data_IF_444792557909
#
_entry.id   IF_444792557909
#
_cell.length_a   1.000
_cell.length_b   1.000
_cell.length_c   1.000
_cell.angle_alpha   90.00
_cell.angle_beta   90.00
_cell.angle_gamma   90.00
#
_symmetry.space_group_name_H-M   'P 1'
#
loop_
_entity.id
_entity.type
_entity.pdbx_description
1 polymer ?
#
# COMPACT_ATOMS: atom_id res chain seq x y z
N UNK A 1 -14.58 -6.28 2.12
CA UNK A 1 -15.39 -5.28 1.93
C UNK A 1 -15.72 -5.57 0.65
N UNK A 2 -15.37 -6.14 -0.22
CA UNK A 2 -15.45 -6.68 -1.45
C UNK A 2 -17.13 -6.92 -1.92
N UNK A 3 -17.74 -7.62 -1.11
CA UNK A 3 -19.14 -7.80 -1.15
C UNK A 3 -20.01 -6.96 -1.45
N UNK A 4 -19.79 -5.78 -1.29
CA UNK A 4 -20.27 -4.52 -2.04
C UNK A 4 -20.80 -4.50 -3.91
N UNK A 5 -19.66 -4.64 -4.34
CA UNK A 5 -19.59 -5.29 -5.51
C UNK A 5 -21.31 -5.82 -6.19
N UNK A 6 -21.26 -6.76 -5.23
CA UNK A 6 -22.36 -7.92 -5.45
C UNK A 6 -23.99 -6.96 -5.79
N UNK A 7 -23.86 -6.25 -4.67
CA UNK A 7 -25.02 -5.27 -3.98
C UNK A 7 -25.32 -4.43 -5.67
N UNK A 8 -24.07 -3.78 -5.76
CA UNK A 8 -24.41 -2.59 -6.50
C UNK A 8 -24.46 -3.60 -8.27
N UNK A 9 -23.96 -4.53 -8.61
CA UNK A 9 -23.98 -5.52 -9.67
C UNK A 9 -25.66 -5.43 -10.23
N UNK A 10 -26.44 -5.39 -9.05
CA UNK A 10 -28.06 -5.53 -9.39
C UNK A 10 -28.58 -4.54 -10.34
N UNK A 11 -27.89 -3.24 -10.31
CA UNK A 11 -28.16 -1.88 -10.12
C UNK A 11 -28.07 -1.79 -12.26
N UNK A 12 -27.17 -2.58 -12.36
CA UNK A 12 -26.56 -2.63 -13.72
C UNK A 12 -26.71 -4.14 -14.40
N UNK A 13 -27.34 -4.80 -14.32
CA UNK A 13 -27.31 -5.96 -14.97
C UNK A 13 -25.91 -7.14 -15.16
N UNK A 14 -25.15 -6.57 -14.08
CA UNK A 14 -23.30 -7.03 -13.95
C UNK A 14 -23.60 -8.25 -13.13
N UNK A 15 -24.56 -8.74 -12.82
CA UNK A 15 -24.13 -9.99 -11.09
C UNK A 15 -23.25 -10.83 -11.56
N UNK A 16 -23.26 -11.55 -13.15
CA UNK A 16 -22.49 -12.16 -13.78
C UNK A 16 -20.39 -12.22 -13.55
N UNK A 17 -20.50 -10.80 -14.03
CA UNK A 17 -19.06 -10.11 -13.93
C UNK A 17 -18.62 -9.46 -12.50
N UNK A 18 -19.67 -9.32 -11.61
CA UNK A 18 -19.15 -9.14 -9.99
C UNK A 18 -19.10 -10.29 -9.58
N UNK A 19 -19.84 -11.81 -10.03
CA UNK A 19 -19.46 -13.13 -9.14
C UNK A 19 -18.37 -13.49 -9.47
N UNK A 20 -17.87 -13.13 -10.68
CA UNK A 20 -16.92 -13.63 -11.86
C UNK A 20 -15.52 -13.09 -10.45
N UNK A 21 -15.66 -11.62 -10.49
CA UNK A 21 -14.53 -11.04 -9.81
C UNK A 21 -14.43 -11.20 -8.41
N UNK A 22 -15.46 -11.58 -7.47
CA UNK A 22 -15.57 -11.76 -5.86
C UNK A 22 -15.51 -13.46 -5.92
N UNK A 23 -15.89 -14.10 -6.67
CA UNK A 23 -14.83 -15.39 -6.55
C UNK A 23 -13.33 -15.67 -6.93
N UNK A 24 -12.85 -14.32 -7.89
CA UNK A 24 -11.26 -14.30 -8.27
C UNK A 24 -10.60 -14.14 -6.67
N UNK A 25 -11.30 -12.70 -6.05
CA UNK A 25 -10.23 -12.57 -5.11
C UNK A 25 -10.75 -13.29 -3.67
N UNK A 26 -11.54 -14.14 -3.50
CA UNK A 26 -11.83 -14.77 -2.77
C UNK A 26 -10.78 -16.17 -2.71
N UNK A 27 -10.64 -16.49 -3.84
CA UNK A 27 -9.89 -17.57 -4.06
C UNK A 27 -8.15 -17.13 -3.50
N UNK A 28 -7.52 -15.91 -4.28
CA UNK A 28 -6.65 -15.44 -4.00
C UNK A 28 -6.58 -15.21 -2.56
N UNK A 29 -7.46 -14.31 -2.10
CA UNK A 29 -7.44 -13.95 -0.53
C UNK A 29 -6.70 -15.37 0.08
N UNK A 30 -7.58 -16.10 -0.03
CA UNK A 30 -7.56 -17.74 0.85
C UNK A 30 -6.27 -18.35 0.76
N UNK A 31 -5.71 -18.29 -1.09
CA UNK A 31 -4.52 -19.33 -1.23
C UNK A 31 -3.05 -18.22 -0.85
N UNK A 32 -3.52 -17.11 -0.39
CA UNK A 32 -2.55 -16.23 -0.01
C UNK A 32 -2.54 -16.38 1.65
N UNK A 33 -3.14 -16.43 2.18
CA UNK A 33 -3.63 -16.89 3.63
C UNK A 33 -3.22 -18.38 4.05
N UNK A 34 -3.23 -19.19 3.13
CA UNK A 34 -2.86 -20.49 3.11
C UNK A 34 -1.46 -20.63 3.04
N UNK A 35 -0.42 -20.31 1.98
CA UNK A 35 0.53 -20.05 1.79
C UNK A 35 1.33 -19.25 3.17
N UNK A 36 0.76 -17.89 3.66
CA UNK A 36 2.01 -17.00 4.75
C UNK A 36 1.57 -17.39 5.75
N UNK A 37 0.33 -18.04 6.27
CA UNK A 37 0.28 -18.64 7.75
C UNK A 37 0.64 -20.15 8.10
N UNK A 38 1.19 -20.53 6.59
CA UNK A 38 2.21 -21.97 7.11
C UNK A 38 3.69 -21.71 6.93
N UNK A 39 3.71 -20.71 6.89
CA UNK A 39 5.40 -20.40 5.64
C UNK A 39 6.41 -20.02 7.62
N UNK A 40 6.29 -19.94 8.55
CA UNK A 40 7.10 -19.94 9.38
C UNK A 40 6.10 -20.29 10.86
N UNK A 41 7.12 -21.15 12.05
CA UNK A 41 6.35 -21.43 13.04
C UNK A 41 6.41 -19.87 14.05
N UNK A 42 7.50 -19.50 13.49
CA UNK A 42 7.91 -17.98 14.66
C UNK A 42 7.38 -16.89 13.69
N UNK A 43 5.79 -15.92 14.09
CA UNK A 43 5.46 -14.84 13.24
C UNK A 43 5.90 -13.57 13.61
N UNK A 44 6.35 -13.04 12.89
CA UNK A 44 6.80 -11.77 13.79
C UNK A 44 5.82 -10.81 13.59
N UNK A 45 5.70 -9.87 14.79
CA UNK A 45 4.79 -9.13 15.48
C UNK A 45 4.49 -7.54 14.53
N UNK A 46 3.54 -7.22 14.16
CA UNK A 46 3.25 -6.23 13.36
C UNK A 46 2.58 -5.10 14.01
N UNK A 47 3.02 -3.99 14.05
CA UNK A 47 1.65 -3.17 14.91
C UNK A 47 1.29 -2.06 13.76
N UNK A 48 0.39 -1.16 13.59
CA UNK A 48 -0.13 -0.58 13.01
C UNK A 48 -0.12 0.76 13.40
N UNK A 49 0.83 2.07 13.09
CA UNK A 49 0.91 3.64 14.31
C UNK A 49 0.76 4.51 13.12
N UNK A 50 0.27 5.64 13.97
CA UNK A 50 0.13 6.74 13.27
C UNK A 50 0.64 8.08 14.94
N UNK A 51 1.22 9.19 13.78
CA UNK A 51 1.59 10.27 14.31
C UNK A 51 0.27 11.07 14.25
N UNK A 52 -0.17 11.65 15.42
CA UNK A 52 -0.78 12.69 15.17
C UNK A 52 -0.46 14.40 15.80
N UNK A 53 -0.31 15.11 14.65
CA UNK A 53 1.06 16.40 15.03
C UNK A 53 -0.47 17.28 15.54
N UNK A 54 0.33 18.30 16.43
CA UNK A 54 0.10 19.06 17.11
C UNK A 54 -1.35 20.82 16.33
N UNK A 55 -2.64 20.05 16.71
CA UNK A 55 -3.66 20.66 16.00
C UNK A 55 -4.21 21.67 17.41
N UNK A 56 -5.04 22.53 16.48
CA UNK A 56 -6.54 23.21 17.18
C UNK A 56 -7.59 22.09 17.37
N UNK A 57 -7.57 20.65 17.00
CA UNK A 57 -8.73 19.60 17.21
C UNK A 57 -7.80 18.45 18.42
N UNK A 58 -6.31 18.86 18.58
CA UNK A 58 -5.96 18.08 19.62
C UNK A 58 -4.88 19.02 20.76
N UNK A 59 -5.84 20.47 20.87
CA UNK A 59 -5.37 20.77 22.11
C UNK A 59 -3.94 21.55 21.77
N UNK A 60 -3.27 21.51 20.57
CA UNK A 60 -2.10 21.97 19.80
C UNK A 60 -1.04 20.53 20.86
N UNK A 61 -1.31 19.37 21.17
CA UNK A 61 -0.44 18.73 21.76
C UNK A 61 -0.23 17.29 20.75
N UNK A 62 0.82 17.01 20.80
CA UNK A 62 1.25 15.58 19.62
C UNK A 62 0.69 14.13 20.47
N UNK A 63 0.32 13.03 19.10
CA UNK A 63 0.30 11.85 19.90
C UNK A 63 0.63 10.93 19.14
N UNK A 64 0.94 9.80 19.68
CA UNK A 64 1.19 8.44 18.77
C UNK A 64 0.44 7.38 19.05
N UNK A 65 -0.30 6.85 18.31
CA UNK A 65 -1.17 6.23 18.54
C UNK A 65 -0.82 5.06 18.02
N UNK A 66 -1.47 3.54 18.48
CA UNK A 66 -1.48 2.45 17.56
C UNK A 66 -2.93 2.07 17.49
N UNK A 67 -3.10 1.13 16.26
CA UNK A 67 -4.56 1.15 15.96
C UNK A 67 -4.73 0.09 16.62
N UNK A 68 -5.85 0.15 17.01
CA UNK A 68 -6.72 -1.37 17.35
C UNK A 68 -7.85 -2.20 16.23
N UNK A 69 -7.70 -1.49 15.37
CA UNK A 69 -8.82 -1.64 13.86
C UNK A 69 -9.01 -2.97 13.59
N UNK A 70 -10.22 -3.93 13.92
CA UNK A 70 -10.37 -5.32 13.39
C UNK A 70 -9.87 -5.80 12.04
N UNK A 71 -9.86 -5.00 11.07
CA UNK A 71 -9.80 -5.26 9.76
C UNK A 71 -8.08 -5.64 10.09
N UNK A 72 -7.25 -4.89 10.09
CA UNK A 72 -5.60 -4.66 10.39
C UNK A 72 -5.24 -6.01 11.23
N UNK A 73 -6.12 -6.46 12.06
CA UNK A 73 -5.74 -7.68 12.98
C UNK A 73 -5.73 -8.69 12.32
N UNK A 74 -7.24 -8.47 11.40
CA UNK A 74 -7.44 -9.84 10.72
C UNK A 74 -6.74 -10.23 9.42
N UNK A 75 -5.93 -9.19 8.59
CA UNK A 75 -5.30 -9.34 7.75
C UNK A 75 -3.69 -8.83 8.01
N UNK A 76 -3.13 -8.98 9.17
CA UNK A 76 -1.97 -9.35 9.98
C UNK A 76 -1.70 -10.48 10.08
N UNK A 77 -2.71 -11.24 11.26
CA UNK A 77 -3.00 -12.77 10.88
C UNK A 77 -2.75 -13.39 10.13
N UNK A 78 -4.06 -13.26 8.77
CA UNK A 78 -3.93 -13.83 7.44
C UNK A 78 -2.45 -13.50 7.20
N UNK A 79 -1.61 -12.74 6.74
CA UNK A 79 -0.56 -12.51 6.35
C UNK A 79 0.62 -13.17 6.74
N UNK A 80 0.56 -13.70 7.80
CA UNK A 80 1.24 -14.85 9.00
C UNK A 80 1.99 -13.95 9.68
N UNK A 81 1.62 -13.12 10.15
CA UNK A 81 2.42 -12.25 11.33
C UNK A 81 1.42 -12.04 12.73
N UNK A 82 1.83 -11.88 13.92
CA UNK A 82 1.13 -11.71 14.99
C UNK A 82 0.75 -10.34 15.24
N UNK A 83 -0.56 -9.51 15.05
CA UNK A 83 -0.78 -8.56 15.14
C UNK A 83 -0.29 -8.05 16.36
N UNK A 84 0.25 -6.74 16.56
CA UNK A 84 0.73 -6.20 18.24
C UNK A 84 -0.78 -5.73 18.86
N UNK A 85 -0.99 -6.09 20.09
CA UNK A 85 -1.85 -6.39 21.00
C UNK A 85 -0.97 -6.31 22.19
N UNK A 86 0.15 -5.95 22.59
CA UNK A 86 0.65 -5.82 23.83
C UNK A 86 0.77 -4.76 24.77
N UNK A 87 -0.28 -4.14 24.86
CA UNK A 87 -0.60 -3.07 25.32
C UNK A 87 -1.94 -2.38 25.90
N UNK A 88 -2.65 -2.29 26.99
CA UNK A 88 -4.17 -1.75 27.18
C UNK A 88 -4.03 -0.14 26.22
N UNK A 89 -2.92 0.74 26.72
CA UNK A 89 -2.91 2.31 26.38
C UNK A 89 -2.91 2.03 24.45
N UNK A 90 -3.65 2.37 23.95
CA UNK A 90 -3.59 2.64 22.18
C UNK A 90 -2.96 4.38 21.96
N UNK A 91 -2.93 4.88 22.59
CA UNK A 91 -2.19 6.90 22.34
C UNK A 91 -1.22 6.78 23.93
N UNK A 92 -0.39 7.92 23.35
CA UNK A 92 1.02 7.99 24.20
C UNK A 92 1.14 9.26 23.78
N UNK A 93 1.47 10.22 25.05
CA UNK A 93 1.77 11.82 25.08
C UNK A 93 3.44 12.12 24.78
N UNK A 94 4.14 11.19 24.98
CA UNK A 94 5.47 11.24 24.93
C UNK A 94 5.83 10.10 23.78
N UNK A 95 7.04 10.30 23.04
CA UNK A 95 7.40 9.17 21.93
C UNK A 95 8.43 8.35 22.62
N UNK A 96 8.88 8.82 24.10
CA UNK A 96 9.97 7.42 24.74
C UNK A 96 8.41 6.87 25.51
N UNK A 97 7.26 6.87 25.44
CA UNK A 97 6.39 5.57 26.10
C UNK A 97 5.97 4.89 25.19
N UNK A 98 5.88 5.78 24.10
CA UNK A 98 5.62 5.14 22.40
C UNK A 98 6.71 3.99 22.04
N UNK A 99 7.60 4.44 22.35
CA UNK A 99 8.72 3.53 21.84
C UNK A 99 9.59 2.23 22.80
N UNK A 100 8.88 2.92 24.09
CA UNK A 100 8.73 1.43 24.78
C UNK A 100 7.83 0.01 24.98
N UNK A 101 6.51 1.06 24.27
CA UNK A 101 5.54 0.07 24.14
C UNK A 101 5.52 -1.01 22.67
N UNK A 102 6.50 -0.32 22.00
CA UNK A 102 6.50 -0.74 20.33
C UNK A 102 8.11 -1.86 20.64
N UNK A 103 8.69 -2.27 22.37
CA UNK A 103 10.10 -2.53 22.12
C UNK A 103 10.23 -3.81 21.28
N UNK A 104 9.08 -4.34 21.20
CA UNK A 104 8.93 -6.26 21.07
C UNK A 104 8.65 -6.28 19.59
N UNK A 105 8.20 -4.86 18.60
CA UNK A 105 7.73 -5.17 17.38
C UNK A 105 8.89 -5.10 16.35
N UNK A 106 8.57 -6.28 15.52
CA UNK A 106 9.31 -6.87 14.49
C UNK A 106 9.12 -5.53 13.30
N UNK A 107 8.01 -5.55 12.77
CA UNK A 107 7.20 -4.41 11.39
C UNK A 107 6.59 -3.19 12.19
N UNK A 108 6.63 -2.36 11.35
CA UNK A 108 5.55 -1.45 11.71
C UNK A 108 5.16 -0.81 10.52
N UNK A 109 3.81 -0.40 10.74
CA UNK A 109 2.81 0.07 9.23
C UNK A 109 2.52 1.66 9.49
N UNK A 110 3.13 2.63 9.49
CA UNK A 110 2.83 4.48 9.85
C UNK A 110 1.83 4.72 8.71
N UNK A 111 0.73 5.05 9.06
CA UNK A 111 -0.83 5.67 9.05
C UNK A 111 -0.79 6.81 9.00
N UNK A 112 0.50 7.76 9.52
CA UNK A 112 0.62 9.14 9.80
C UNK A 112 -0.17 9.62 8.08
N UNK A 113 -0.35 10.91 8.25
CA UNK A 113 -0.84 11.36 7.55
C UNK A 113 0.00 12.81 6.55
N UNK A 114 0.93 12.96 7.60
CA UNK A 114 2.15 13.67 6.85
C UNK A 114 3.15 13.39 6.90
N UNK A 115 4.51 14.17 5.71
CA UNK A 115 5.87 13.42 6.22
C UNK A 115 5.77 11.77 5.09
N UNK A 116 6.33 11.68 4.16
CA UNK A 116 6.21 10.13 3.09
C UNK A 116 7.58 9.62 3.32
N UNK A 117 8.36 9.88 4.04
CA UNK A 117 10.01 9.16 3.83
C UNK A 117 9.95 8.70 4.81
N UNK A 118 11.55 7.87 5.17
CA UNK A 118 11.81 7.69 6.39
C UNK A 118 12.15 8.39 7.53
N UNK A 119 13.05 9.74 7.24
CA UNK A 119 13.50 10.60 8.02
C UNK A 119 12.37 11.12 8.32
N UNK A 120 11.28 11.78 7.65
CA UNK A 120 9.97 11.97 9.03
C UNK A 120 9.21 11.53 9.41
N UNK A 121 9.33 10.11 9.26
CA UNK A 121 9.21 9.34 10.19
C UNK A 121 9.91 9.18 11.51
N UNK A 122 10.62 9.11 11.36
CA UNK A 122 12.05 9.00 12.31
C UNK A 122 12.01 10.48 13.21
N UNK A 123 11.47 11.94 12.95
CA UNK A 123 11.35 13.23 13.59
C UNK A 123 10.09 12.85 13.74
N UNK A 124 8.75 12.72 13.37
CA UNK A 124 7.41 12.38 13.71
C UNK A 124 7.31 11.61 15.11
N UNK A 125 7.93 10.38 14.78
CA UNK A 125 8.22 9.66 16.11
C UNK A 125 9.15 9.97 17.05
N UNK A 126 10.08 10.94 17.06
CA UNK A 126 11.54 11.15 17.85
C UNK A 126 12.15 10.13 17.78
N UNK A 127 12.19 9.32 16.99
CA UNK A 127 13.06 7.91 17.04
C UNK A 127 14.58 8.42 16.52
N UNK A 128 15.79 7.55 16.77
CA UNK A 128 16.72 7.63 15.64
C UNK A 128 17.02 6.56 15.29
N UNK A 129 17.96 6.42 13.98
CA UNK A 129 18.87 5.05 14.08
C UNK A 129 20.46 4.92 14.71
N UNK A 130 21.05 5.89 15.03
CA UNK A 130 22.06 6.30 15.99
C UNK A 130 21.61 6.57 17.94
N UNK A 131 22.27 5.99 18.65
CA UNK A 131 22.66 5.40 20.01
C UNK A 131 21.45 6.57 20.64
N UNK A 132 20.49 6.57 20.20
CA UNK A 132 19.35 7.39 20.88
C UNK A 132 17.89 6.63 21.41
N UNK A 133 17.12 7.08 22.41
CA UNK A 133 15.79 6.19 22.42
C UNK A 133 15.15 6.19 21.07
N UNK A 134 14.74 4.35 20.92
CA UNK A 134 14.42 3.88 19.50
C UNK A 134 15.63 3.26 19.00
N UNK A 135 16.70 4.21 19.38
CA UNK A 135 17.92 3.01 18.21
C UNK A 135 17.80 1.40 18.26
N UNK A 136 17.58 1.07 19.29
CA UNK A 136 17.52 -0.46 19.37
C UNK A 136 16.03 -0.99 19.10
N UNK A 137 14.99 -0.64 18.85
CA UNK A 137 13.79 -0.96 18.19
C UNK A 137 13.97 -1.84 16.57
N UNK A 138 13.81 -3.04 16.36
CA UNK A 138 13.77 -3.96 15.34
C UNK A 138 13.61 -3.36 14.11
N UNK A 139 12.14 -3.03 14.30
CA UNK A 139 11.67 -2.40 12.69
C UNK A 139 12.74 -1.47 12.42
N UNK A 140 13.18 -0.74 13.08
CA UNK A 140 14.39 0.82 13.03
C UNK A 140 15.54 -0.14 12.30
N UNK A 141 16.14 -1.22 13.18
CA UNK A 141 17.01 -1.56 12.88
C UNK A 141 16.94 -3.02 11.56
N UNK A 142 16.09 -3.29 11.19
CA UNK A 142 15.56 -4.01 10.13
C UNK A 142 15.18 -3.62 8.74
N UNK A 143 14.78 -2.34 9.10
CA UNK A 143 14.44 -1.69 7.84
C UNK A 143 13.25 -1.63 7.47
N UNK A 144 12.48 -2.20 8.41
CA UNK A 144 10.89 -3.17 7.97
C UNK A 144 9.95 -1.79 8.99
N UNK A 145 9.58 -0.57 7.92
CA UNK A 145 9.13 0.83 8.34
C UNK A 145 8.31 0.58 7.02
N UNK A 146 6.90 0.71 7.04
CA UNK A 146 5.83 0.46 5.64
C UNK A 146 4.68 1.81 5.99
N UNK A 147 4.45 2.09 4.92
CA UNK A 147 3.16 3.15 4.69
C UNK A 147 2.39 2.84 3.86
N UNK A 148 1.38 3.65 4.25
CA UNK A 148 0.05 3.00 3.24
C UNK A 148 -0.28 4.17 2.07
N UNK A 149 0.87 4.26 0.79
CA UNK A 149 0.98 5.18 0.39
C UNK A 149 1.50 4.96 -0.95
N UNK A 150 1.42 3.89 -0.99
CA UNK A 150 2.34 3.09 -2.37
C UNK A 150 1.42 3.62 -3.47
N UNK A 151 0.66 4.45 -3.71
CA UNK A 151 -0.41 4.43 -5.44
C UNK A 151 -1.02 5.88 -4.08
N UNK A 152 -0.61 7.03 -4.78
CA UNK A 152 -1.18 8.92 -4.61
C UNK A 152 -1.61 9.05 -5.72
N UNK A 153 -2.10 9.68 -5.77
CA UNK A 153 -2.46 11.14 -6.73
C UNK A 153 -1.26 12.15 -6.57
N UNK A 154 -1.76 13.16 -7.21
CA UNK A 154 -0.73 14.39 -7.59
C UNK A 154 -0.55 15.42 -6.30
N UNK A 155 -2.25 15.12 -5.24
CA UNK A 155 -2.14 15.58 -4.45
C UNK A 155 -1.88 15.48 -3.02
N UNK A 156 -1.74 14.08 -2.89
CA UNK A 156 -1.30 13.25 -1.90
C UNK A 156 -2.50 12.61 -1.34
N UNK A 157 -3.51 12.19 -2.60
CA UNK A 157 -4.58 11.28 -2.44
C UNK A 157 -4.33 9.88 -2.26
N UNK A 158 -4.04 8.99 -1.25
CA UNK A 158 -4.38 8.04 -1.22
C UNK A 158 -5.16 6.93 -1.42
N UNK A 159 -4.77 5.92 -2.52
CA UNK A 159 -5.66 5.03 -2.93
C UNK A 159 -6.33 4.26 -2.18
N UNK A 160 -5.30 3.74 -0.39
CA UNK A 160 -5.37 3.34 0.12
C UNK A 160 -7.27 3.32 0.85
N UNK A 161 -7.43 5.11 0.64
CA UNK A 161 -9.25 5.02 1.24
C UNK A 161 -10.33 4.58 0.31
N UNK A 162 -9.67 4.03 -1.11
CA UNK A 162 -10.65 3.84 -1.66
C UNK A 162 -10.52 2.20 -2.52
N UNK A 163 -9.48 1.98 -3.70
CA UNK A 163 -9.37 0.79 -3.86
C UNK A 163 -8.98 -0.16 -3.40
N UNK A 164 -7.84 0.04 -1.94
CA UNK A 164 -7.58 -1.32 -1.01
C UNK A 164 -8.58 -1.68 -0.18
N UNK A 165 -10.24 -1.03 -0.30
CA UNK A 165 -11.45 -1.22 0.70
C UNK A 165 -11.90 -2.60 -0.27
N UNK A 166 -11.74 -2.19 -1.89
CA UNK A 166 -12.46 -3.27 -2.31
C UNK A 166 -11.44 -4.04 -2.62
N UNK A 167 -10.31 -4.26 -2.74
CA UNK A 167 -9.50 -5.18 -3.10
C UNK A 167 -8.65 -5.72 -1.91
N UNK A 168 -9.60 -6.68 -1.19
CA UNK A 168 -8.58 -7.21 0.15
C UNK A 168 -7.84 -8.50 -0.32
N UNK A 169 -7.86 -9.22 -1.48
CA UNK A 169 -6.51 -10.14 -1.39
C UNK A 169 -5.63 -9.14 -1.86
N UNK A 170 -5.58 -8.03 -2.92
CA UNK A 170 -4.33 -7.25 -2.72
C UNK A 170 -3.79 -6.58 -1.95
N UNK A 171 -4.55 -6.23 -0.65
CA UNK A 171 -3.72 -5.46 0.56
C UNK A 171 -3.24 -7.02 1.04
N UNK A 172 -4.14 -7.85 1.10
CA UNK A 172 -3.40 -9.34 1.80
C UNK A 172 -2.06 -10.00 0.85
N UNK A 173 -1.56 -10.09 -0.52
CA UNK A 173 -0.70 -9.51 -0.73
C UNK A 173 0.18 -8.81 -0.74
N UNK A 174 0.10 -7.74 -0.48
CA UNK A 174 0.71 -6.52 -0.43
C UNK A 174 1.70 -6.93 1.66
N UNK A 175 0.96 -7.38 2.29
CA UNK A 175 1.30 -7.57 3.81
C UNK A 175 1.71 -8.80 3.81
N UNK A 176 1.47 -10.11 2.92
CA UNK A 176 2.14 -11.41 2.76
C UNK A 176 3.68 -10.92 2.60
N UNK A 177 4.27 -9.83 1.51
CA UNK A 177 5.25 -9.47 0.34
C UNK A 177 6.42 -9.33 1.84
N UNK A 178 5.61 -8.34 2.91
CA UNK A 178 6.19 -7.55 3.95
C UNK A 178 6.40 -8.76 4.94
N UNK A 179 5.65 -9.38 4.99
CA UNK A 179 6.09 -10.52 6.20
C UNK A 179 6.85 -11.62 5.60
N UNK A 180 6.82 -12.42 4.26
CA UNK A 180 7.44 -13.01 3.42
C UNK A 180 7.77 -12.63 2.54
N UNK A 181 8.55 -12.01 1.92
CA UNK A 181 8.76 -11.40 0.67
C UNK A 181 9.47 -12.92 -0.38
N UNK A 182 9.92 -13.90 -0.01
CA UNK A 182 10.13 -15.03 -0.28
C UNK A 182 9.13 -15.60 -1.17
N UNK A 183 7.43 -15.21 -0.74
CA UNK A 183 6.58 -15.75 -1.30
C UNK A 183 5.94 -15.15 -2.70
N UNK A 184 6.50 -13.59 -2.49
CA UNK A 184 5.96 -12.61 -3.84
C UNK A 184 7.35 -12.02 -4.48
N UNK A 185 7.21 -12.02 -5.47
CA UNK A 185 8.19 -11.39 -6.00
C UNK A 185 7.50 -9.92 -7.39
N UNK A 186 6.86 -9.81 -6.60
CA UNK A 186 6.64 -8.29 -7.37
C UNK A 186 7.94 -6.67 -7.20
N UNK A 187 7.75 -6.06 -8.38
CA UNK A 187 8.99 -4.78 -8.05
C UNK A 187 7.95 -4.18 -7.43
N UNK A 188 7.24 -3.54 -7.03
CA UNK A 188 6.69 -2.88 -6.40
C UNK A 188 5.02 -3.13 -5.35
N UNK A 189 4.94 -2.77 -4.54
CA UNK A 189 3.66 -2.38 -3.39
C UNK A 189 2.23 -2.25 -4.51
N UNK A 190 1.64 -2.61 -3.68
CA UNK A 190 -0.02 -1.79 -4.47
C UNK A 190 -0.09 -0.11 -3.66
N UNK A 191 0.23 -0.38 -2.25
CA UNK A 191 -0.10 0.12 -1.07
C UNK A 191 0.56 0.02 0.35
N UNK A 192 1.51 -1.01 0.33
CA UNK A 192 2.17 -0.79 1.77
C UNK A 192 3.45 -0.54 1.43
N UNK A 193 4.07 0.71 1.06
CA UNK A 193 5.15 0.74 0.60
C UNK A 193 6.49 0.51 1.24
N UNK A 194 7.52 0.16 1.44
CA UNK A 194 8.66 0.10 2.26
C UNK A 194 9.72 1.67 2.73
N UNK A 195 9.05 2.47 3.27
CA UNK A 195 10.01 3.92 3.39
C UNK A 195 11.14 3.29 3.98
N UNK A 196 11.54 2.78 5.55
CA UNK A 196 12.97 2.70 5.46
C UNK A 196 14.14 2.32 4.23
N UNK A 197 13.69 1.77 2.96
CA UNK A 197 14.40 1.28 1.81
C UNK A 197 14.13 2.18 0.71
N UNK A 198 13.50 3.79 1.06
CA UNK A 198 13.18 4.45 0.23
C UNK A 198 12.81 4.15 -1.18
N UNK A 199 12.06 3.16 -0.69
CA UNK A 199 10.88 2.65 -2.21
C UNK A 199 10.07 3.86 -2.59
N UNK A 200 10.04 4.55 -3.46
CA UNK A 200 9.06 5.12 -4.50
C UNK A 200 7.25 5.14 -4.19
N UNK A 201 6.95 6.56 -4.05
CA UNK A 201 5.21 6.14 -3.96
C UNK A 201 4.88 6.04 -5.84
N UNK A 202 4.04 5.36 -6.10
CA UNK A 202 3.23 5.36 -7.47
C UNK A 202 2.73 6.24 -7.57
N UNK A 203 2.86 7.06 -8.68
CA UNK A 203 2.06 8.85 -9.11
C UNK A 203 1.10 8.19 -9.90
N UNK A 204 -0.56 8.24 -9.64
CA UNK A 204 -1.39 7.81 -10.43
C UNK A 204 -1.99 9.50 -10.85
N UNK A 205 -1.56 9.79 -12.35
CA UNK A 205 -1.81 10.89 -13.15
C UNK A 205 -3.52 10.69 -14.05
N UNK A 206 -4.03 11.33 -14.55
CA UNK A 206 -4.83 11.49 -15.62
C UNK A 206 -4.08 11.17 -17.41
N UNK A 207 -2.39 10.80 -17.31
CA UNK A 207 -2.16 10.63 -18.37
C UNK A 207 -2.07 8.66 -17.78
N UNK A 208 -2.32 8.16 -16.90
CA UNK A 208 -2.48 6.83 -16.79
C UNK A 208 -3.87 6.29 -17.41
N UNK A 209 -5.19 7.35 -17.46
CA UNK A 209 -5.94 7.04 -18.10
C UNK A 209 -6.11 6.63 -19.72
N UNK A 210 -6.18 5.45 -20.26
CA UNK A 210 -6.73 4.98 -21.44
C UNK A 210 -8.23 4.81 -21.88
N UNK A 211 -7.92 5.05 -23.10
CA UNK A 211 -9.30 5.14 -23.56
C UNK A 211 -10.30 3.67 -23.26
N UNK A 212 -9.77 2.56 -23.27
CA UNK A 212 -10.19 0.96 -22.62
C UNK A 212 -10.33 1.19 -21.05
N UNK A 213 -9.85 1.91 -20.18
CA UNK A 213 -10.51 2.23 -19.07
C UNK A 213 -11.88 2.72 -18.85
N UNK A 214 -12.39 3.74 -19.77
CA UNK A 214 -13.35 4.31 -19.49
C UNK A 214 -14.73 3.38 -20.22
N UNK A 215 -14.47 1.82 -20.53
CA UNK A 215 -15.32 0.77 -21.52
C UNK A 215 -15.23 -0.50 -20.42
N UNK A 216 -13.71 -0.74 -19.59
CA UNK A 216 -13.39 -1.71 -19.06
C UNK A 216 -13.62 -1.47 -17.36
N UNK A 217 -14.05 -2.74 -16.89
CA UNK A 217 -14.09 -2.81 -15.27
C UNK A 217 -11.95 -2.93 -14.68
N UNK A 218 -12.12 -2.17 -13.73
CA UNK A 218 -10.77 -1.84 -13.24
C UNK A 218 -10.24 -3.11 -12.62
N UNK A 219 -9.03 -3.76 -13.46
CA UNK A 219 -8.52 -4.51 -13.07
C UNK A 219 -7.73 -4.65 -11.38
N UNK A 220 -8.41 -6.23 -11.25
CA UNK A 220 -7.74 -6.63 -9.84
C UNK A 220 -6.17 -6.44 -9.69
N UNK A 221 -5.75 -5.75 -9.27
CA UNK A 221 -4.47 -5.47 -8.44
C UNK A 221 -3.46 -6.54 -8.14
N UNK A 222 -4.21 -7.25 -7.24
CA UNK A 222 -3.51 -8.79 -6.89
C UNK A 222 -3.46 -9.51 -8.60
N UNK A 223 -1.87 -10.70 -8.06
CA UNK A 223 -1.56 -11.41 -8.39
C UNK A 223 -3.13 -12.42 -9.23
N UNK A 224 -2.71 -13.54 -9.46
CA UNK A 224 -3.20 -15.08 -9.26
C UNK A 224 -2.84 -15.37 -8.73
N UNK A 225 -3.66 -16.35 -7.69
CA UNK A 225 -2.74 -17.31 -6.76
C UNK A 225 -1.87 -18.36 -7.37
N UNK A 226 -1.62 -18.69 -8.71
CA UNK A 226 -0.86 -19.56 -9.14
C UNK A 226 0.68 -19.11 -9.57
N UNK A 227 0.76 -18.05 -9.31
CA UNK A 227 1.64 -17.24 -9.32
C UNK A 227 2.90 -17.16 -7.66
N UNK A 228 1.87 -18.05 -7.34
CA UNK A 228 2.97 -18.69 -5.98
C UNK A 228 3.59 -19.98 -5.75
N UNK A 229 3.10 -20.49 -7.27
CA UNK A 229 3.91 -21.92 -7.11
C UNK A 229 4.69 -22.21 -8.07
N UNK A 230 4.76 -21.49 -8.92
CA UNK A 230 5.68 -21.23 -9.94
C UNK A 230 6.63 -20.45 -8.76
N UNK A 231 7.91 -21.34 -8.19
CA UNK A 231 8.60 -20.38 -7.68
C UNK A 231 9.58 -19.66 -8.98
N UNK A 232 9.45 -18.22 -9.04
CA UNK A 232 10.10 -17.43 -10.19
C UNK A 232 9.86 -17.06 -11.57
N UNK A 233 9.23 -15.63 -11.76
CA UNK A 233 8.95 -15.05 -12.87
C UNK A 233 7.65 -15.36 -13.23
N UNK A 234 6.95 -14.56 -12.43
CA UNK A 234 5.60 -13.85 -12.72
C UNK A 234 5.69 -12.61 -13.23
N UNK A 235 6.23 -13.26 -14.66
CA UNK A 235 6.29 -11.71 -15.86
C UNK A 235 4.83 -10.82 -15.23
N UNK A 236 5.08 -9.52 -14.52
CA UNK A 236 3.71 -8.37 -15.01
C UNK A 236 3.01 -8.95 -16.67
N UNK A 237 1.29 -9.31 -16.33
CA UNK A 237 0.91 -8.95 -17.68
C UNK A 237 1.04 -7.61 -18.03
N UNK A 238 1.63 -7.32 -18.99
CA UNK A 238 2.35 -6.43 -19.58
C UNK A 238 0.54 -6.46 -20.85
N UNK A 239 0.13 -4.92 -20.79
CA UNK A 239 -0.39 -3.94 -21.19
C UNK A 239 -0.38 -2.56 -20.72
N UNK A 240 0.84 -1.83 -21.08
CA UNK A 240 1.37 -1.58 -21.75
C UNK A 240 2.46 -0.66 -21.23
N UNK A 241 3.73 -0.62 -21.12
CA UNK A 241 4.61 0.51 -21.19
C UNK A 241 4.75 0.95 -22.35
N UNK A 242 4.32 2.29 -22.88
CA UNK A 242 4.84 2.76 -24.37
C UNK A 242 6.91 3.21 -24.51
N UNK A 243 7.02 2.07 -25.14
CA UNK A 243 9.07 2.63 -24.83
C UNK A 243 8.82 3.78 -26.16
N UNK A 244 9.72 4.66 -25.01
CA UNK A 244 9.97 6.08 -25.56
C UNK A 244 11.19 5.69 -26.58
N UNK A 245 10.95 5.45 -27.79
CA UNK A 245 12.05 5.25 -29.01
C UNK A 245 12.35 7.24 -29.12
N UNK A 246 13.83 7.55 -28.88
CA UNK A 246 14.48 8.68 -29.10
C UNK A 246 14.65 8.81 -30.93
N UNK A 247 13.24 9.03 -31.46
CA UNK A 247 13.50 9.78 -32.80
C UNK A 247 13.76 10.75 -32.87
N UNK A 248 14.99 11.45 -33.39
CA UNK A 248 15.39 12.46 -33.99
C UNK A 248 14.69 13.06 -34.98
N UNK A 249 13.23 13.68 -34.97
CA UNK A 249 13.11 13.93 -36.54
C UNK A 249 13.16 15.58 -36.95
N UNK A 250 14.10 15.75 -37.89
CA UNK A 250 14.73 16.94 -38.08
C UNK A 250 13.21 17.89 -39.02
N UNK A 251 12.88 18.92 -38.80
CA UNK A 251 11.54 19.59 -38.96
C UNK A 251 12.19 20.31 -40.26
N UNK A 252 11.84 20.22 -41.52
CA UNK A 252 12.05 21.33 -43.01
C UNK A 252 10.79 21.91 -42.87
N UNK A 253 11.48 23.09 -43.22
CA UNK A 253 10.47 24.08 -43.20
C UNK A 253 9.72 23.91 -44.58
N UNK A 254 7.98 23.80 -44.22
CA UNK A 254 7.13 23.82 -45.27
C UNK A 254 6.12 25.36 -45.25
N UNK A 255 6.44 26.45 -45.85
CA UNK A 255 5.19 27.60 -45.73
C UNK A 255 3.90 27.31 -46.54
N UNK A 256 3.01 26.83 -45.63
CA UNK A 256 1.56 26.99 -46.53
C UNK A 256 0.50 28.68 -45.69
N UNK A 257 0.64 29.45 -46.34
CA UNK A 257 -0.17 30.94 -46.13
C UNK A 257 -1.66 30.21 -46.57
N UNK A 258 -2.93 30.41 -45.34
CA UNK A 258 -4.22 30.45 -46.02
C UNK A 258 -5.09 31.62 -45.18
N UNK A 259 -5.38 32.51 -45.89
CA UNK A 259 -6.11 33.54 -45.53
C UNK A 259 -7.56 33.29 -45.06
N UNK A 260 -8.09 33.75 -43.73
CA UNK A 260 -9.57 34.02 -43.16
C UNK A 260 -9.41 35.60 -42.58
N UNK A 261 -9.85 36.60 -43.23
CA UNK A 261 -10.88 37.34 -43.49
C UNK A 261 -11.96 37.60 -42.45
N UNK A 262 -12.03 38.57 -41.96
CA UNK A 262 -12.94 39.44 -40.97
C UNK A 262 -14.47 38.86 -40.99
N UNK A 263 -15.39 38.79 -39.88
CA UNK A 263 -16.42 39.61 -39.87
C UNK A 263 -16.53 38.58 -37.95
#
# INVERSE_FOLDING_TARGET
RAEWLEFYSTFFNAEKAAQTITASINNNYNCYKSAATTKTTTKPIIAWASYDAPSTYNNNTPSWLLSSAPYKRILSNDAGATFFNGTTASSFSTPAAFAVAVQTVDILIDESLSGSTFDAFLQNYQLSTTAAPGSSLKFIQNKAVFREDGLVNPNDGRDWFGGAVAMDDAVLQDLVRTIHPELFKISQYNWIRNIAKNETMQLLTSANCTAADATSPVLNRALSCASLQAGGSGSGGNNAAASLASGVLTLALGLFTMLAILF
#
